data_IF_568978045209
#
_entry.id   IF_568978045209
#
_cell.length_a   1.000
_cell.length_b   1.000
_cell.length_c   1.000
_cell.angle_alpha   90.00
_cell.angle_beta   90.00
_cell.angle_gamma   90.00
#
_symmetry.space_group_name_H-M   'P 1'
#
loop_
_entity.id
_entity.type
_entity.pdbx_description
1 polymer ?
#
# COMPACT_ATOMS: atom_id res chain seq x y z
N UNK A 1 -10.34 5.85 6.44
CA UNK A 1 -9.90 6.72 7.52
C UNK A 1 -9.07 5.38 7.39
N UNK A 2 -7.95 5.46 7.68
CA UNK A 2 -6.98 4.67 8.67
C UNK A 2 -6.68 5.39 9.26
N UNK A 3 -7.02 4.61 10.58
CA UNK A 3 -6.76 5.54 12.23
C UNK A 3 -5.21 4.58 12.64
N UNK A 4 -4.41 5.31 12.26
CA UNK A 4 -3.29 4.96 13.20
C UNK A 4 -2.64 5.67 14.59
N UNK A 5 -3.59 4.86 15.62
CA UNK A 5 -3.32 5.61 16.94
C UNK A 5 -2.03 5.16 17.71
N UNK A 6 -1.34 6.24 17.71
CA UNK A 6 -0.22 5.55 19.13
C UNK A 6 -1.01 6.11 20.38
N UNK A 7 -0.91 5.10 21.22
CA UNK A 7 -0.96 5.01 22.63
C UNK A 7 0.10 4.75 23.55
N UNK A 8 0.22 5.51 24.55
CA UNK A 8 1.30 5.66 25.19
C UNK A 8 0.91 4.59 26.65
N UNK A 9 1.54 3.57 26.80
CA UNK A 9 0.77 3.02 28.12
C UNK A 9 2.21 2.39 28.38
N UNK A 10 2.25 3.09 29.95
CA UNK A 10 3.75 3.42 30.30
C UNK A 10 4.88 3.32 29.57
N UNK A 11 6.15 2.78 29.88
CA UNK A 11 7.02 3.35 29.31
C UNK A 11 7.17 2.53 28.12
N UNK A 12 6.31 2.09 27.08
CA UNK A 12 6.17 1.90 25.89
C UNK A 12 5.48 2.20 25.05
N UNK A 13 5.72 2.23 23.80
CA UNK A 13 4.74 3.06 22.85
C UNK A 13 4.07 1.67 21.96
N UNK A 14 2.57 1.70 22.33
CA UNK A 14 1.69 0.74 20.72
C UNK A 14 1.29 1.39 19.69
N UNK A 15 1.56 0.75 18.70
CA UNK A 15 1.54 1.47 17.03
C UNK A 15 0.23 0.79 16.83
N UNK A 16 -1.10 1.18 17.09
CA UNK A 16 -2.31 0.67 16.76
C UNK A 16 -2.61 0.44 14.91
N UNK A 17 -2.66 -0.67 14.30
CA UNK A 17 -2.93 -0.28 12.31
C UNK A 17 -4.18 -1.32 12.27
N UNK A 18 -4.75 0.03 11.98
CA UNK A 18 -6.68 -0.35 11.96
C UNK A 18 -6.17 -0.37 9.79
N UNK A 19 -6.35 -1.38 9.63
CA UNK A 19 -6.80 -1.47 8.09
C UNK A 19 -8.04 -2.22 8.00
N UNK A 20 -8.90 -1.25 7.01
CA UNK A 20 -10.47 -1.91 6.70
C UNK A 20 -10.41 -1.72 5.27
N UNK A 21 -11.05 -2.70 5.00
CA UNK A 21 -11.07 -3.68 3.57
C UNK A 21 -12.47 -3.22 3.57
N UNK A 22 -13.23 -2.46 2.51
CA UNK A 22 -14.40 -2.29 1.86
C UNK A 22 -14.64 -2.88 0.86
N UNK A 23 -15.25 -4.48 0.62
CA UNK A 23 -15.77 -4.68 -0.25
C UNK A 23 -17.00 -4.36 -0.75
N UNK A 24 -17.46 -3.61 -1.94
CA UNK A 24 -18.40 -2.98 -2.46
C UNK A 24 -18.62 -4.85 -3.27
N UNK A 25 -19.90 -5.37 -2.74
CA UNK A 25 -20.45 -6.28 -3.33
C UNK A 25 -21.27 -5.19 -4.87
N UNK A 26 -21.17 -5.43 -5.94
CA UNK A 26 -21.66 -5.15 -6.91
C UNK A 26 -23.51 -5.38 -7.00
N UNK A 27 -23.69 -4.36 -6.83
CA UNK A 27 -25.36 -4.64 -7.01
C UNK A 27 -26.11 -6.00 -8.00
N UNK A 28 -26.33 -6.55 -8.31
CA UNK A 28 -26.98 -7.52 -8.87
C UNK A 28 -28.55 -7.39 -8.09
N UNK A 29 -29.12 -6.30 -8.96
CA UNK A 29 -30.72 -6.57 -9.06
C UNK A 29 -31.48 -7.74 -9.23
N UNK A 30 -31.54 -8.96 -8.33
CA UNK A 30 -32.12 -9.89 -8.66
C UNK A 30 -33.16 -9.92 -6.99
N UNK A 31 -33.97 -9.80 -6.84
CA UNK A 31 -35.51 -9.76 -6.17
C UNK A 31 -35.49 -11.53 -5.50
N UNK A 32 -34.89 -11.15 -4.34
CA UNK A 32 -35.48 -12.78 -3.48
C UNK A 32 -34.34 -13.40 -2.65
N UNK A 33 -33.66 -12.65 -2.08
CA UNK A 33 -32.74 -13.46 -0.61
C UNK A 33 -31.82 -12.36 -0.15
N UNK A 34 -32.08 -12.10 1.19
CA UNK A 34 -31.29 -10.91 1.57
C UNK A 34 -29.95 -11.90 2.39
N UNK A 35 -29.43 -11.79 1.25
CA UNK A 35 -27.38 -12.37 2.06
C UNK A 35 -27.20 -10.71 2.31
N UNK A 36 -27.13 -10.85 4.20
CA UNK A 36 -26.40 -10.46 4.58
C UNK A 36 -24.84 -10.67 4.21
N UNK A 37 -24.29 -9.65 3.39
CA UNK A 37 -22.95 -9.71 3.44
C UNK A 37 -22.25 -9.27 4.85
N UNK A 38 -21.71 -9.79 5.67
CA UNK A 38 -20.78 -9.79 6.70
C UNK A 38 -19.40 -9.02 6.35
N UNK A 39 -19.94 -7.68 6.40
CA UNK A 39 -18.50 -6.73 6.87
C UNK A 39 -17.48 -6.93 7.46
N UNK A 40 -16.42 -7.95 7.40
CA UNK A 40 -15.67 -8.73 8.17
C UNK A 40 -14.06 -7.76 8.15
N UNK A 41 -14.33 -6.84 9.67
CA UNK A 41 -12.89 -6.16 9.48
C UNK A 41 -12.09 -6.87 10.75
N UNK A 42 -10.72 -7.16 9.97
CA UNK A 42 -9.83 -7.08 11.01
C UNK A 42 -9.05 -6.25 11.52
N UNK A 43 -8.50 -6.26 13.01
CA UNK A 43 -7.41 -5.38 13.58
C UNK A 43 -6.40 -5.96 14.19
N UNK A 44 -5.19 -5.44 13.96
CA UNK A 44 -4.31 -5.96 14.09
C UNK A 44 -3.57 -4.36 15.21
N UNK A 45 -3.29 -5.14 16.55
CA UNK A 45 -2.45 -4.17 17.63
C UNK A 45 -1.15 -5.03 17.54
N UNK A 46 -0.41 -3.99 17.49
CA UNK A 46 1.32 -4.50 17.53
C UNK A 46 2.12 -3.66 18.45
N UNK A 47 3.26 -3.88 19.09
CA UNK A 47 4.50 -3.32 19.83
C UNK A 47 5.05 -2.60 18.41
N UNK A 48 5.87 -2.18 19.12
CA UNK A 48 7.42 -1.15 18.18
C UNK A 48 8.16 -2.58 17.69
N UNK A 49 7.95 -3.55 17.98
CA UNK A 49 9.06 -4.90 17.99
C UNK A 49 8.56 -5.72 17.06
N UNK A 50 7.25 -5.48 16.94
CA UNK A 50 6.49 -6.16 15.74
C UNK A 50 5.72 -7.60 16.48
N UNK A 51 5.87 -7.56 17.62
CA UNK A 51 4.87 -8.52 18.36
C UNK A 51 3.34 -7.82 18.32
N UNK A 52 2.87 -8.81 17.82
CA UNK A 52 0.99 -8.51 17.89
C UNK A 52 0.76 -8.90 19.11
N UNK A 53 0.49 -7.78 19.56
CA UNK A 53 -0.65 -8.03 20.68
C UNK A 53 -1.77 -8.56 21.13
N UNK A 54 -2.60 -7.75 20.31
CA UNK A 54 -4.12 -8.31 20.10
C UNK A 54 -4.38 -8.66 18.56
N UNK A 55 -5.02 -9.80 18.54
CA UNK A 55 -5.28 -9.85 17.11
C UNK A 55 -6.90 -10.35 17.30
N UNK A 56 -7.80 -9.22 16.34
CA UNK A 56 -9.56 -9.92 16.68
C UNK A 56 -9.47 -10.54 15.47
N UNK A 57 -10.16 -12.18 15.36
CA UNK A 57 -9.29 -13.40 15.09
C UNK A 57 -9.80 -13.24 13.49
N UNK A 58 -8.81 -12.68 12.90
CA UNK A 58 -7.66 -14.10 11.76
C UNK A 58 -6.41 -13.94 11.66
N UNK A 59 -5.81 -15.37 12.22
CA UNK A 59 -4.49 -15.29 11.81
C UNK A 59 -3.76 -14.71 11.17
N UNK A 60 -3.11 -13.91 11.15
CA UNK A 60 -1.95 -14.08 10.05
C UNK A 60 -0.79 -15.07 10.27
N UNK A 61 -1.37 -16.50 10.11
CA UNK A 61 -0.09 -17.65 9.84
C UNK A 61 0.81 -17.81 9.03
N UNK A 62 1.00 -16.39 8.17
CA UNK A 62 2.06 -16.42 7.52
C UNK A 62 2.87 -16.51 7.68
N UNK A 63 3.61 -15.37 8.75
CA UNK A 63 4.75 -15.15 9.93
C UNK A 63 5.43 -16.54 9.94
N UNK A 64 4.52 -17.21 10.51
CA UNK A 64 4.94 -18.67 11.13
C UNK A 64 5.39 -19.23 10.44
N UNK A 65 5.13 -19.79 9.18
CA UNK A 65 5.32 -20.19 8.53
C UNK A 65 6.41 -19.87 7.05
N UNK A 66 6.60 -18.74 7.07
CA UNK A 66 7.47 -17.74 6.47
C UNK A 66 8.21 -18.47 5.50
N UNK A 67 9.38 -19.01 6.23
CA UNK A 67 10.53 -19.53 5.41
C UNK A 67 10.02 -20.84 4.96
N UNK A 68 8.61 -21.91 5.32
CA UNK A 68 8.27 -22.56 4.59
C UNK A 68 7.54 -22.64 3.14
N UNK A 69 6.98 -21.61 3.18
CA UNK A 69 5.96 -20.81 2.39
C UNK A 69 7.09 -20.44 1.24
N UNK A 70 8.01 -19.76 1.85
CA UNK A 70 9.12 -19.29 1.04
C UNK A 70 9.91 -20.70 0.18
N UNK A 71 9.99 -21.37 1.05
CA UNK A 71 10.71 -22.92 0.15
C UNK A 71 9.81 -23.73 -0.86
N UNK A 72 8.36 -23.95 -0.30
CA UNK A 72 7.19 -23.88 -1.14
C UNK A 72 7.31 -23.18 -2.64
N UNK A 73 7.34 -21.89 -2.33
CA UNK A 73 7.36 -20.88 -3.39
C UNK A 73 8.38 -21.33 -4.57
N UNK A 74 9.60 -21.11 -3.87
CA UNK A 74 10.92 -21.78 -4.42
C UNK A 74 11.08 -22.92 -5.07
N UNK A 75 10.16 -24.11 -5.07
CA UNK A 75 9.98 -25.25 -5.74
C UNK A 75 8.97 -25.06 -6.37
N UNK A 76 7.95 -24.65 -5.95
CA UNK A 76 6.97 -24.55 -7.12
C UNK A 76 7.24 -23.44 -8.54
N UNK A 77 8.03 -22.21 -8.03
CA UNK A 77 8.56 -21.90 -9.41
C UNK A 77 9.64 -21.34 -9.54
N UNK A 78 10.16 -22.56 -10.97
CA UNK A 78 11.56 -22.58 -10.74
C UNK A 78 12.31 -21.09 -11.85
N UNK A 79 12.72 -20.59 -10.90
CA UNK A 79 13.91 -19.62 -11.13
C UNK A 79 14.18 -18.27 -12.19
N UNK A 80 13.15 -17.75 -12.36
CA UNK A 80 13.22 -16.64 -13.51
C UNK A 80 13.32 -15.57 -12.50
N UNK A 81 13.42 -15.51 -11.17
CA UNK A 81 13.26 -14.61 -10.62
C UNK A 81 14.60 -14.13 -9.42
N UNK A 82 15.69 -15.52 -9.87
CA UNK A 82 16.70 -15.60 -9.01
C UNK A 82 17.53 -14.24 -9.09
N UNK A 83 17.77 -13.86 -10.23
CA UNK A 83 18.52 -12.78 -10.79
C UNK A 83 19.06 -11.69 -9.62
N UNK A 84 18.22 -11.21 -8.98
CA UNK A 84 17.44 -10.19 -8.16
C UNK A 84 17.81 -10.43 -6.34
N UNK A 85 17.04 -12.02 -6.24
CA UNK A 85 17.62 -12.25 -4.99
C UNK A 85 18.97 -12.69 -4.67
N UNK A 86 19.58 -11.90 -3.48
CA UNK A 86 20.95 -12.55 -3.37
C UNK A 86 21.22 -14.05 -2.34
N UNK A 87 22.01 -14.72 -2.29
CA UNK A 87 21.77 -15.56 -1.04
C UNK A 87 21.46 -15.61 0.18
N UNK A 88 21.86 -14.04 0.35
CA UNK A 88 22.17 -13.48 2.05
C UNK A 88 20.84 -13.11 1.67
N UNK A 89 19.77 -12.57 1.38
CA UNK A 89 18.28 -12.67 1.59
C UNK A 89 17.74 -13.99 1.48
N UNK A 90 18.00 -14.70 1.20
CA UNK A 90 17.37 -16.17 0.87
C UNK A 90 17.79 -16.61 1.98
N UNK A 91 18.86 -16.73 2.23
CA UNK A 91 19.21 -17.16 4.06
C UNK A 91 17.90 -16.56 5.10
N UNK A 92 17.63 -15.23 4.90
CA UNK A 92 17.41 -14.42 5.85
C UNK A 92 15.80 -14.91 6.08
N UNK A 93 15.21 -14.91 4.71
CA UNK A 93 14.11 -15.80 4.72
C UNK A 93 13.69 -17.05 5.31
N UNK A 94 14.44 -17.65 4.82
CA UNK A 94 14.30 -19.16 5.12
C UNK A 94 14.90 -19.34 7.23
N UNK A 95 15.77 -18.12 7.68
CA UNK A 95 15.94 -18.58 8.87
C UNK A 95 14.59 -17.68 9.60
N UNK A 96 13.39 -17.54 9.49
CA UNK A 96 12.23 -16.81 9.87
C UNK A 96 12.34 -15.24 10.72
N UNK A 97 13.85 -14.71 10.17
CA UNK A 97 13.86 -13.51 10.82
C UNK A 97 13.91 -12.26 9.94
N UNK A 98 12.41 -12.39 9.22
CA UNK A 98 11.71 -11.33 8.07
C UNK A 98 11.52 -9.82 8.64
N UNK A 99 11.69 -9.70 10.77
CA UNK A 99 11.80 -8.53 11.05
C UNK A 99 10.52 -8.19 11.20
N UNK A 100 10.34 -7.07 11.66
CA UNK A 100 8.73 -6.58 12.23
C UNK A 100 8.14 -6.29 10.56
N UNK A 101 6.77 -5.71 10.67
CA UNK A 101 6.01 -5.35 10.01
C UNK A 101 6.13 -3.81 9.72
N UNK A 102 6.50 -3.64 8.51
CA UNK A 102 6.50 -2.28 8.54
C UNK A 102 5.14 -1.52 8.07
N UNK A 103 4.43 -2.35 7.31
CA UNK A 103 3.23 -2.03 6.60
C UNK A 103 2.66 -3.17 5.44
N UNK A 104 1.70 -2.76 5.82
CA UNK A 104 0.81 -3.83 4.64
C UNK A 104 -1.11 -3.25 4.22
N UNK A 105 -1.02 -3.32 2.90
CA UNK A 105 -2.23 -2.96 2.38
C UNK A 105 -3.02 -3.57 1.27
N UNK A 106 -4.08 -3.94 1.20
CA UNK A 106 -4.92 -4.98 -0.10
C UNK A 106 -5.37 -3.74 -0.78
N UNK A 107 -4.82 -4.53 -2.30
CA UNK A 107 -5.22 -4.01 -3.33
C UNK A 107 -5.95 -4.94 -4.15
N UNK A 108 -7.52 -4.42 -5.32
CA UNK A 108 -7.74 -5.67 -5.74
C UNK A 108 -7.14 -5.19 -7.59
N UNK A 109 -6.18 -6.43 -8.03
CA UNK A 109 -5.93 -6.41 -8.87
C UNK A 109 -6.23 -7.46 -9.97
N UNK A 110 -6.53 -7.37 -11.56
CA UNK A 110 -6.24 -8.33 -12.55
C UNK A 110 -5.59 -9.35 -12.13
N UNK A 111 -6.30 -10.56 -12.01
CA UNK A 111 -5.37 -11.63 -12.02
C UNK A 111 -4.35 -11.46 -13.04
N UNK A 112 -2.89 -12.61 -12.29
CA UNK A 112 -1.97 -12.35 -13.62
C UNK A 112 -2.48 -13.47 -14.64
N UNK A 113 -2.23 -12.98 -15.63
CA UNK A 113 -2.68 -13.29 -17.21
C UNK A 113 -2.06 -14.89 -16.81
N UNK A 114 -2.92 -15.87 -17.04
CA UNK A 114 -2.83 -17.48 -16.57
C UNK A 114 -1.78 -17.88 -18.07
N UNK A 115 -0.92 -18.86 -17.78
CA UNK A 115 -0.19 -19.18 -18.79
C UNK A 115 -0.59 -19.79 -19.76
N UNK A 116 -2.17 -20.36 -19.80
CA UNK A 116 -3.26 -20.91 -20.94
C UNK A 116 -4.07 -19.97 -21.79
N UNK A 117 -3.49 -19.80 -23.19
CA UNK A 117 -4.10 -18.80 -23.80
C UNK A 117 -5.69 -19.42 -23.90
N UNK A 118 -6.56 -20.49 -23.26
CA UNK A 118 -7.42 -20.98 -24.47
C UNK A 118 -8.56 -20.75 -23.23
N UNK A 119 -8.27 -19.95 -22.37
CA UNK A 119 -9.55 -19.67 -21.47
C UNK A 119 -9.95 -18.16 -21.17
N UNK A 120 -11.21 -17.91 -22.29
CA UNK A 120 -11.36 -16.46 -22.70
C UNK A 120 -12.79 -16.09 -21.16
N UNK A 121 -11.84 -16.58 -20.04
CA UNK A 121 -13.33 -16.66 -18.87
C UNK A 121 -12.65 -15.14 -18.42
N UNK A 122 -13.92 -14.35 -18.05
CA UNK A 122 -14.36 -12.90 -17.37
C UNK A 122 -12.97 -12.91 -16.38
N UNK A 123 -12.48 -11.62 -16.54
CA UNK A 123 -11.11 -11.27 -15.58
C UNK A 123 -11.75 -11.04 -14.22
N UNK A 124 -11.67 -12.57 -13.34
CA UNK A 124 -12.06 -12.18 -12.13
C UNK A 124 -11.20 -11.58 -11.46
N UNK A 125 -11.68 -10.30 -11.11
CA UNK A 125 -9.77 -9.52 -9.87
C UNK A 125 -10.21 -10.08 -8.82
N UNK A 126 -9.01 -10.35 -8.40
CA UNK A 126 -8.07 -10.72 -7.21
C UNK A 126 -7.74 -9.63 -5.97
N UNK A 127 -8.48 -10.07 -4.79
CA UNK A 127 -7.56 -8.87 -4.01
C UNK A 127 -6.14 -9.73 -3.49
N UNK A 128 -5.18 -8.65 -3.14
CA UNK A 128 -3.84 -8.96 -2.72
C UNK A 128 -4.07 -8.34 -2.03
N UNK A 129 -3.02 -8.94 -1.07
CA UNK A 129 -2.53 -8.49 0.47
C UNK A 129 -0.95 -8.25 0.18
N UNK A 130 -0.70 -7.05 0.50
CA UNK A 130 1.08 -6.60 0.13
C UNK A 130 1.31 -6.49 1.86
N UNK A 131 2.66 -6.92 1.65
CA UNK A 131 3.07 -6.77 3.40
C UNK A 131 4.53 -6.31 2.84
N UNK A 132 5.33 -5.40 3.43
CA UNK A 132 6.35 -4.54 3.96
C UNK A 132 6.88 -5.00 4.91
N UNK A 133 8.46 -5.66 4.86
CA UNK A 133 9.06 -5.44 6.05
C UNK A 133 10.31 -4.64 5.81
N UNK A 134 11.46 -5.19 7.05
CA UNK A 134 12.69 -4.46 6.68
C UNK A 134 13.43 -4.70 5.82
N UNK A 135 13.21 -5.96 5.36
CA UNK A 135 14.20 -6.59 4.00
C UNK A 135 13.08 -5.34 2.52
N UNK A 136 14.34 -5.66 1.84
CA UNK A 136 14.69 -5.00 0.55
C UNK A 136 13.10 -6.08 -0.56
N UNK A 137 12.18 -6.25 0.33
CA UNK A 137 11.33 -6.95 -0.21
C UNK A 137 9.82 -6.69 -0.33
N UNK A 138 8.87 -6.84 -1.39
CA UNK A 138 7.58 -6.75 -0.77
C UNK A 138 6.69 -8.29 -1.09
N UNK A 139 6.11 -8.86 0.27
CA UNK A 139 5.46 -10.21 0.15
C UNK A 139 3.89 -9.80 -0.39
N UNK A 140 3.62 -10.69 -1.35
CA UNK A 140 2.22 -10.67 -2.21
C UNK A 140 1.57 -11.75 -1.59
N UNK A 141 0.42 -11.85 -1.15
CA UNK A 141 -0.61 -12.81 0.00
C UNK A 141 -1.86 -12.67 -1.14
N UNK A 142 -2.53 -14.32 -1.28
CA UNK A 142 -3.70 -14.24 -1.58
C UNK A 142 -4.04 -15.32 -0.50
N UNK A 143 -5.40 -14.69 -0.28
CA UNK A 143 -5.83 -15.32 1.03
C UNK A 143 -5.00 -16.44 2.38
N UNK A 144 -4.22 -15.24 2.93
CA UNK A 144 -2.75 -15.30 3.59
C UNK A 144 -1.96 -16.28 3.17
N UNK A 145 -1.91 -17.23 1.83
CA UNK A 145 -0.89 -17.74 0.87
C UNK A 145 -0.06 -16.74 0.59
N UNK A 146 1.28 -16.96 1.02
CA UNK A 146 2.34 -16.41 0.25
C UNK A 146 2.38 -17.16 -1.28
N UNK A 147 2.24 -15.78 -2.24
CA UNK A 147 2.19 -16.40 -3.70
C UNK A 147 3.26 -15.24 -4.49
N UNK A 148 3.99 -14.37 -4.00
CA UNK A 148 5.01 -13.54 -4.56
C UNK A 148 6.27 -13.09 -3.74
N UNK A 149 7.01 -12.52 -4.26
CA UNK A 149 7.94 -12.15 -3.44
C UNK A 149 8.28 -10.97 -4.77
N UNK A 150 8.25 -9.89 -4.39
CA UNK A 150 8.83 -8.83 -5.15
C UNK A 150 9.94 -8.25 -5.03
N UNK A 151 11.39 -8.14 -5.53
CA UNK A 151 12.66 -8.00 -4.85
C UNK A 151 12.77 -5.86 -4.72
N UNK A 152 13.02 -5.26 -4.39
CA UNK A 152 13.40 -3.80 -4.13
C UNK A 152 14.65 -3.35 -4.14
N UNK A 153 15.19 -2.13 -4.71
CA UNK A 153 16.46 -1.73 -4.42
C UNK A 153 17.23 -1.07 -3.03
N UNK A 154 16.04 -0.67 -2.04
CA UNK A 154 16.12 -0.61 -0.77
C UNK A 154 14.99 -1.10 -0.01
N UNK A 155 15.22 -0.62 1.64
CA UNK A 155 14.44 -0.94 2.35
C UNK A 155 13.13 -0.38 2.09
N UNK A 156 11.63 -0.81 1.85
CA UNK A 156 10.75 -0.36 1.95
C UNK A 156 10.15 0.03 3.67
N UNK A 157 9.60 1.16 3.52
CA UNK A 157 9.16 1.38 4.77
C UNK A 157 7.80 2.14 4.96
N UNK A 158 6.92 2.03 3.46
CA UNK A 158 5.38 2.83 3.58
C UNK A 158 5.02 2.17 2.60
N UNK A 159 3.83 2.01 2.61
CA UNK A 159 2.97 1.51 1.72
C UNK A 159 1.20 2.22 1.06
N UNK A 160 0.63 2.80 0.02
CA UNK A 160 -0.37 3.48 0.22
C UNK A 160 -0.82 2.59 -1.60
N UNK A 161 -2.18 2.70 -1.16
CA UNK A 161 -3.02 2.16 -2.63
C UNK A 161 -3.71 3.70 -2.85
N UNK A 162 -4.43 3.61 -4.11
CA UNK A 162 -4.64 4.96 -4.95
C UNK A 162 -4.59 4.25 -6.20
N UNK A 163 -5.35 5.53 -7.27
CA UNK A 163 -5.45 5.35 -8.81
C UNK A 163 -4.12 6.10 -9.47
N UNK A 164 -3.36 5.49 -9.74
CA UNK A 164 -1.75 5.59 -10.16
C UNK A 164 -1.58 4.85 -11.70
N UNK A 165 -0.71 5.63 -12.54
CA UNK A 165 -0.25 5.64 -14.04
C UNK A 165 1.33 5.14 -14.26
N UNK A 166 1.60 3.85 -14.72
CA UNK A 166 2.76 3.30 -14.93
C UNK A 166 3.00 3.58 -15.89
N UNK A 167 2.65 4.26 -16.90
CA UNK A 167 3.35 4.93 -18.22
C UNK A 167 3.26 6.22 -18.09
N UNK A 168 4.36 7.40 -18.82
CA UNK A 168 4.40 8.45 -19.09
C UNK A 168 3.80 8.52 -20.64
N UNK A 169 3.37 7.44 -21.16
CA UNK A 169 2.95 8.10 -23.08
C UNK A 169 1.24 8.83 -22.51
N UNK A 170 1.45 9.85 -23.22
CA UNK A 170 0.70 10.63 -23.16
C UNK A 170 -0.53 9.80 -24.65
N UNK A 171 -1.65 9.58 -23.48
CA UNK A 171 -2.67 8.69 -24.49
C UNK A 171 -2.81 9.67 -25.55
N UNK A 172 -2.44 9.40 -26.90
CA UNK A 172 -2.98 10.52 -27.55
C UNK A 172 -4.58 10.86 -28.27
N UNK A 173 -5.41 12.08 -27.94
CA UNK A 173 -6.44 12.33 -27.89
C UNK A 173 -7.28 11.96 -28.56
N UNK A 174 -6.41 11.44 -29.94
CA UNK A 174 -7.49 10.65 -31.32
C UNK A 174 -7.47 9.12 -31.14
N UNK A 175 -7.04 8.58 -29.93
CA UNK A 175 -6.77 6.99 -29.63
C UNK A 175 -7.59 6.64 -28.06
N UNK A 176 -8.27 7.91 -27.51
CA UNK A 176 -8.92 7.79 -26.57
C UNK A 176 -9.88 6.53 -25.82
N UNK A 177 -9.68 4.73 -25.96
CA UNK A 177 -10.45 3.71 -25.99
C UNK A 177 -11.75 4.21 -25.53
N UNK A 178 -13.11 4.21 -26.01
CA UNK A 178 -14.39 4.65 -25.47
C UNK A 178 -14.65 3.78 -24.83
N UNK A 179 -14.60 3.72 -23.48
CA UNK A 179 -14.65 2.48 -22.55
C UNK A 179 -14.03 1.80 -22.12
N UNK A 180 -12.40 2.13 -21.57
CA UNK A 180 -11.84 1.22 -20.36
C UNK A 180 -12.19 1.88 -19.33
N UNK A 181 -13.01 2.09 -18.23
CA UNK A 181 -12.92 2.27 -17.00
C UNK A 181 -12.75 1.10 -16.27
N UNK A 182 -11.29 0.86 -16.05
CA UNK A 182 -11.20 -0.31 -14.93
C UNK A 182 -9.95 0.19 -14.42
N UNK A 183 -10.17 1.68 -13.41
CA UNK A 183 -9.24 2.15 -12.75
C UNK A 183 -9.02 1.24 -11.49
N UNK A 184 -8.28 0.14 -11.59
CA UNK A 184 -7.98 -0.79 -10.28
C UNK A 184 -6.80 0.19 -9.45
N UNK A 185 -7.07 -0.31 -7.95
CA UNK A 185 -6.57 0.66 -6.83
C UNK A 185 -5.23 -0.32 -7.57
N UNK A 186 -3.53 0.86 -7.70
CA UNK A 186 -2.47 0.49 -7.42
C UNK A 186 -1.71 0.54 -5.91
N UNK A 187 -0.79 0.09 -6.39
CA UNK A 187 0.19 0.13 -4.53
C UNK A 187 1.38 1.11 -5.47
N UNK A 188 1.85 1.32 -4.15
CA UNK A 188 2.80 2.55 -4.22
C UNK A 188 3.77 2.08 -3.19
N UNK A 189 5.02 1.41 -3.02
CA UNK A 189 5.67 1.41 -2.51
C UNK A 189 7.27 2.81 -2.04
N UNK A 190 6.95 3.29 -1.03
CA UNK A 190 7.88 3.70 -0.36
C UNK A 190 9.45 3.26 0.30
N UNK A 191 10.28 3.73 0.03
CA UNK A 191 11.58 3.09 0.52
C UNK A 191 12.49 3.73 1.58
N UNK A 192 13.31 3.54 2.04
CA UNK A 192 14.67 4.65 3.40
C UNK A 192 15.26 5.00 2.12
N UNK A 193 15.74 4.81 1.30
CA UNK A 193 16.49 5.74 0.28
C UNK A 193 15.19 7.20 -0.53
N UNK A 194 14.36 6.99 -0.56
CA UNK A 194 13.62 8.00 -0.50
C UNK A 194 12.99 7.87 -2.48
N UNK A 195 13.15 6.40 -2.90
CA UNK A 195 12.84 5.61 -3.95
C UNK A 195 11.19 5.35 -3.66
N UNK A 196 10.91 5.96 -4.65
CA UNK A 196 8.91 5.35 -4.81
C UNK A 196 8.66 4.28 -5.78
N UNK A 197 8.49 3.26 -5.76
CA UNK A 197 7.58 2.00 -7.23
C UNK A 197 6.71 2.09 -6.96
N UNK A 198 5.79 1.75 -8.47
CA UNK A 198 4.67 1.19 -8.71
C UNK A 198 4.55 -0.01 -8.53
N UNK A 199 3.79 -0.19 -7.97
CA UNK A 199 3.72 -2.48 -8.16
C UNK A 199 2.76 -2.32 -9.84
N UNK A 200 2.99 -2.42 -10.37
CA UNK A 200 2.10 -2.87 -11.82
C UNK A 200 2.73 -3.97 -12.21
N UNK A 201 1.07 -4.79 -12.69
CA UNK A 201 1.66 -6.54 -12.91
C UNK A 201 2.36 -6.81 -12.38
N UNK A 202 2.08 -6.91 -11.03
CA UNK A 202 3.33 -7.66 -10.14
C UNK A 202 4.88 -7.57 -10.29
N UNK A 203 5.26 -6.22 -11.05
CA UNK A 203 6.75 -5.93 -10.60
C UNK A 203 6.78 -4.49 -10.21
N UNK A 204 7.60 -4.23 -9.55
CA UNK A 204 8.08 -3.16 -8.87
C UNK A 204 8.50 -2.43 -9.78
N UNK A 205 8.38 -1.08 -10.51
CA UNK A 205 8.68 0.34 -11.26
C UNK A 205 8.68 1.10 -10.63
N UNK A 206 10.07 1.67 -10.90
CA UNK A 206 10.55 3.20 -10.75
C UNK A 206 9.29 4.18 -10.68
N UNK A 207 8.73 4.91 -9.83
CA UNK A 207 7.81 6.17 -10.05
C UNK A 207 8.43 7.40 -10.05
N UNK A 208 8.55 7.47 -8.95
CA UNK A 208 9.43 8.81 -8.83
C UNK A 208 10.53 8.72 -7.50
N UNK A 209 10.96 9.32 -7.59
CA UNK A 209 12.27 9.65 -6.24
C UNK A 209 11.77 10.89 -5.42
N UNK A 210 12.09 11.02 -4.20
CA UNK A 210 11.92 12.22 -2.96
C UNK A 210 13.35 12.49 -2.60
N UNK A 211 13.68 13.38 -2.35
CA UNK A 211 14.89 14.04 -1.93
C UNK A 211 15.50 13.50 -0.35
N UNK A 212 14.81 12.67 0.55
CA UNK A 212 14.73 12.22 1.74
C UNK A 212 14.17 10.47 1.75
N UNK A 213 14.67 10.34 2.92
CA UNK A 213 14.34 9.11 3.45
C UNK A 213 12.71 8.69 3.44
N UNK A 214 11.86 8.04 3.22
CA UNK A 214 10.55 8.29 2.96
C UNK A 214 9.73 7.57 4.47
N UNK A 215 9.01 8.15 5.30
CA UNK A 215 8.60 7.21 6.83
C UNK A 215 6.97 7.03 6.39
N UNK A 216 6.35 8.46 5.19
CA UNK A 216 5.39 7.67 5.52
C UNK A 216 4.39 8.17 4.20
N UNK A 217 4.16 7.61 3.58
CA UNK A 217 3.14 8.08 2.12
C UNK A 217 1.61 7.70 1.85
N UNK A 218 0.83 8.42 1.85
CA UNK A 218 -0.83 8.49 1.42
C UNK A 218 -0.90 8.67 0.22
N UNK A 219 -2.54 8.69 -0.31
CA UNK A 219 -2.74 8.64 -1.66
C UNK A 219 -3.88 9.58 -1.02
N UNK A 220 -4.58 10.69 -1.94
CA UNK A 220 -5.69 11.36 -1.72
C UNK A 220 -6.24 11.81 -2.84
N UNK A 221 -7.28 10.88 -2.70
CA UNK A 221 -8.52 10.70 -3.96
C UNK A 221 -8.88 12.72 -4.36
N UNK A 222 -9.13 12.25 -6.19
CA UNK A 222 -9.20 13.44 -6.18
C UNK A 222 -10.45 13.42 -6.94
N UNK A 223 -11.42 14.40 -7.38
CA UNK A 223 -12.62 14.39 -7.85
C UNK A 223 -13.15 14.12 -9.40
N UNK A 224 -11.53 14.91 -10.00
CA UNK A 224 -12.00 14.48 -11.30
C UNK A 224 -11.40 13.80 -11.91
N UNK A 225 -11.99 12.29 -11.58
CA UNK A 225 -11.50 11.26 -11.99
C UNK A 225 -9.84 10.77 -12.79
N UNK A 226 -8.60 11.43 -12.46
CA UNK A 226 -7.84 11.86 -12.65
C UNK A 226 -6.62 10.78 -11.48
N UNK A 227 -5.89 10.73 -11.61
CA UNK A 227 -4.72 10.13 -10.71
C UNK A 227 -4.45 10.68 -9.38
N UNK A 228 -4.17 9.69 -8.15
CA UNK A 228 -4.80 10.62 -6.72
C UNK A 228 -3.10 11.52 -6.75
N UNK A 229 -3.39 12.43 -6.02
CA UNK A 229 -1.87 12.85 -5.12
C UNK A 229 -1.11 11.70 -4.17
N UNK A 230 0.19 12.17 -3.93
CA UNK A 230 0.77 11.54 -3.13
C UNK A 230 1.57 12.28 -2.29
N UNK A 231 1.08 12.26 -1.65
CA UNK A 231 1.45 12.87 0.14
C UNK A 231 3.04 11.88 0.78
N UNK A 232 4.07 13.07 0.45
CA UNK A 232 5.21 12.22 1.31
C UNK A 232 5.92 12.98 2.24
N UNK A 233 6.23 11.94 3.24
CA UNK A 233 6.98 12.86 4.78
C UNK A 233 8.29 11.58 4.83
N UNK A 234 8.95 12.69 5.74
CA UNK A 234 10.19 11.54 6.01
C UNK A 234 10.98 12.14 7.09
N UNK A 235 12.10 12.01 7.29
CA UNK A 235 12.87 12.39 8.25
C UNK A 235 13.63 13.90 8.13
N UNK A 236 12.79 14.72 7.23
CA UNK A 236 12.90 16.10 7.03
C UNK A 236 11.26 16.72 7.52
N UNK A 237 12.05 18.31 7.89
CA UNK A 237 10.56 19.19 7.91
C UNK A 237 9.98 19.57 6.84
N UNK A 238 9.89 18.65 5.65
CA UNK A 238 9.01 19.07 4.46
C UNK A 238 7.99 17.82 4.15
N UNK A 239 7.45 18.39 3.70
CA UNK A 239 5.79 17.69 3.31
C UNK A 239 5.76 18.21 1.35
N UNK A 240 6.29 16.39 0.90
CA UNK A 240 5.88 16.60 -0.66
C UNK A 240 4.89 16.08 -1.26
N UNK A 241 3.98 16.96 -2.17
CA UNK A 241 3.30 16.66 -2.44
C UNK A 241 3.37 16.36 -4.28
N UNK A 242 3.20 14.83 -4.67
CA UNK A 242 3.45 14.78 -6.40
C UNK A 242 2.12 14.57 -6.48
N UNK A 243 2.23 14.53 -8.13
CA UNK A 243 0.85 14.21 -8.70
C UNK A 243 1.38 13.95 -10.40
N UNK A 244 1.63 12.64 -10.91
CA UNK A 244 1.59 12.08 -12.02
C UNK A 244 3.19 12.50 -12.11
N UNK A 245 4.23 11.91 -10.70
CA UNK A 245 5.54 11.35 -10.81
C UNK A 245 6.27 12.94 -10.37
N UNK A 246 5.78 14.03 -10.82
CA UNK A 246 6.17 15.36 -10.63
C UNK A 246 5.91 15.91 -9.02
N UNK A 247 6.73 16.29 -8.37
CA UNK A 247 6.32 17.28 -7.35
C UNK A 247 5.90 18.75 -7.89
N UNK A 248 4.56 18.73 -7.03
CA UNK A 248 3.78 20.35 -7.59
C UNK A 248 3.85 20.89 -6.46
N UNK A 249 3.83 20.59 -5.05
CA UNK A 249 3.53 21.42 -4.02
C UNK A 249 5.00 20.78 -3.01
N UNK A 250 5.16 21.69 -2.01
CA UNK A 250 6.07 21.24 -0.79
C UNK A 250 5.84 22.70 0.18
N UNK A 251 5.40 22.23 0.96
CA UNK A 251 5.25 22.62 2.32
C UNK A 251 6.32 22.33 3.30
N UNK A 252 6.72 24.39 4.03
CA UNK A 252 8.05 23.71 4.96
C UNK A 252 6.71 23.42 6.57
N UNK A 253 6.96 22.17 7.50
CA UNK A 253 6.53 22.08 8.43
C UNK A 253 7.40 22.62 9.58
N UNK A 254 6.66 22.73 10.69
CA UNK A 254 7.76 23.76 11.82
C UNK A 254 8.36 22.32 12.91
N UNK A 255 8.07 21.34 12.32
CA UNK A 255 8.77 20.07 13.18
C UNK A 255 8.48 18.95 12.31
N UNK A 256 9.02 17.53 12.67
CA UNK A 256 9.29 16.11 12.00
C UNK A 256 7.68 15.95 11.69
N UNK A 257 7.08 15.54 10.67
CA UNK A 257 5.84 15.05 10.52
C UNK A 257 6.41 12.88 11.07
N UNK A 258 4.86 13.14 11.70
CA UNK A 258 5.07 11.87 12.71
C UNK A 258 4.14 10.93 12.18
N UNK A 259 3.06 11.77 11.92
CA UNK A 259 1.95 10.74 11.46
C UNK A 259 1.00 11.84 9.65
N UNK A 260 0.37 10.82 9.14
CA UNK A 260 -0.36 11.41 7.93
C UNK A 260 -1.57 10.26 8.31
N UNK A 261 -3.14 11.07 8.11
CA UNK A 261 -4.08 10.55 7.46
C UNK A 261 -4.79 11.60 6.31
N UNK A 262 -5.96 10.52 5.81
CA UNK A 262 -6.75 11.31 4.76
C UNK A 262 -8.02 11.06 5.44
N UNK A 263 -8.64 12.19 5.35
CA UNK A 263 -10.11 12.48 5.57
C UNK A 263 -11.06 13.75 5.23
N UNK A 264 -12.61 13.70 5.13
CA UNK A 264 -13.47 14.99 4.63
C UNK A 264 -13.92 15.07 6.33
N UNK A 265 -13.08 16.51 7.06
CA UNK A 265 -13.37 16.67 7.94
C UNK A 265 -14.76 17.40 8.09
N UNK A 266 -14.03 18.74 7.72
CA UNK A 266 -15.54 19.58 7.67
C UNK A 266 -16.61 19.61 6.66
N UNK A 267 -16.61 18.27 6.27
CA UNK A 267 -18.10 17.54 5.81
C UNK A 267 -18.60 18.56 4.36
N UNK A 268 -17.47 18.65 3.74
CA UNK A 268 -17.58 19.45 2.16
C UNK A 268 -17.52 18.51 1.24
N UNK A 269 -17.65 17.02 1.57
CA UNK A 269 -17.25 16.06 0.52
C UNK A 269 -15.62 15.76 -0.28
N UNK A 270 -14.82 16.68 0.09
CA UNK A 270 -13.55 16.67 -0.07
C UNK A 270 -12.71 16.22 0.63
N UNK A 271 -11.43 15.58 0.57
CA UNK A 271 -10.54 15.03 1.16
C UNK A 271 -9.44 16.12 1.95
N UNK A 272 -9.63 16.10 2.83
CA UNK A 272 -8.92 17.07 3.76
C UNK A 272 -7.21 16.02 4.18
N UNK A 273 -6.22 16.69 4.21
CA UNK A 273 -4.94 16.01 5.04
C UNK A 273 -4.55 16.50 6.78
N UNK A 274 -4.26 15.66 7.17
CA UNK A 274 -4.27 15.87 8.48
C UNK A 274 -2.18 15.09 8.90
N UNK A 275 -1.74 16.09 9.42
CA UNK A 275 -0.07 16.33 9.65
C UNK A 275 0.01 16.29 10.88
N UNK A 276 0.50 15.25 11.53
CA UNK A 276 1.02 15.08 12.98
C UNK A 276 2.20 15.65 13.18
N UNK A 277 2.86 16.60 13.52
CA UNK A 277 4.51 17.32 13.71
C UNK A 277 4.51 17.28 15.06
N UNK A 278 5.83 16.77 15.24
CA UNK A 278 6.50 16.79 17.08
C UNK A 278 5.75 16.00 17.96
N UNK A 279 5.32 16.70 18.94
CA UNK A 279 5.11 15.95 20.64
C UNK A 279 3.64 16.51 20.42
N UNK A 280 2.94 17.22 19.52
CA UNK A 280 1.15 17.48 20.01
C UNK A 280 0.71 18.37 19.49
N UNK A 281 1.13 18.29 17.86
CA UNK A 281 0.05 19.44 17.26
C UNK A 281 0.01 19.13 15.59
N UNK A 282 -1.08 18.59 15.81
CA UNK A 282 -1.72 18.77 14.23
C UNK A 282 -2.37 19.85 13.75
N UNK A 283 -2.42 19.37 12.26
CA UNK A 283 -2.26 20.97 11.20
C UNK A 283 -3.34 19.76 10.29
N UNK A 284 -4.28 20.37 10.18
CA UNK A 284 -5.51 20.28 8.38
C UNK A 284 -5.03 21.22 7.18
N UNK A 285 -4.69 20.80 6.62
CA UNK A 285 -4.46 21.35 5.15
C UNK A 285 -5.89 20.59 4.01
N UNK A 286 -6.29 21.88 3.37
CA UNK A 286 -7.20 21.57 2.75
C UNK A 286 -6.56 21.44 1.36
N UNK A 287 -6.78 19.96 0.75
CA UNK A 287 -6.32 20.10 -0.41
C UNK A 287 -6.65 20.60 -2.05
N UNK A 288 -7.77 21.52 -2.14
CA UNK A 288 -8.02 22.34 -3.14
C UNK A 288 -7.11 22.95 -4.61
N UNK A 289 -7.45 21.95 -5.60
CA UNK A 289 -6.71 22.42 -6.93
C UNK A 289 -6.92 24.06 -6.96
N UNK A 290 -5.97 24.64 -7.38
CA UNK A 290 -5.68 25.58 -7.73
C UNK A 290 -5.36 27.16 -7.23
N UNK A 291 -5.66 26.79 -5.66
CA UNK A 291 -4.98 28.45 -4.86
C UNK A 291 -3.85 28.28 -4.61
N UNK A 292 -2.58 28.39 -5.30
CA UNK A 292 -1.28 28.05 -4.27
C UNK A 292 -1.18 29.66 -3.52
#
# INVERSE_FOLDING_TARGET
>A
MHLVSREQVGSGTRTVIQCVTTQHAPEMVSAGSAATSVNQQAILVGDTDGNVSHMYPYQLNWKINLGAQVQQLLAQYPLHTRKDLTDATLATLTSNQAGPIQGMVSATIPPLPATSPNSQSQLATTTYTFVITWLPLVFVLVQQTLVMVIPLSAQPTTLCTGRFVSSHQPIAPSEAPAHQPVSYDNVLVGCSDGSVYLLDSMAAKPWFSCPYALTQMVAVPRDDDSTDWVVCTGHNQNLYIYHDRACVQTHRLNDWPMDLAVGDIDGDGRPELLVLQGTATLIAYSLVPGRG
#
